data_IF_062746013124
#
_entry.id   IF_062746013124
#
_cell.length_a   1.000
_cell.length_b   1.000
_cell.length_c   1.000
_cell.angle_alpha   90.00
_cell.angle_beta   90.00
_cell.angle_gamma   90.00
#
_symmetry.space_group_name_H-M   'P 1'
#
loop_
_entity.id
_entity.type
_entity.pdbx_description
1 polymer ?
#
# COMPACT_ATOMS: atom_id res chain seq x y z
N UNK A 1 26.55 0.66 -2.40
CA UNK A 1 25.28 0.49 -1.46
C UNK A 1 24.10 0.44 -2.14
N UNK A 2 23.38 -0.53 -2.34
CA UNK A 2 22.37 -0.91 -3.62
C UNK A 2 21.18 -0.25 -3.08
N UNK A 3 20.69 1.14 -3.47
CA UNK A 3 19.65 1.56 -2.77
C UNK A 3 18.24 1.30 -3.75
N UNK A 4 17.55 -0.10 -4.02
CA UNK A 4 17.22 -0.32 -4.15
C UNK A 4 15.56 -0.62 -3.41
N UNK A 5 15.54 0.47 -2.32
CA UNK A 5 14.13 1.09 -1.96
C UNK A 5 14.31 2.51 -2.72
N UNK A 6 14.88 2.97 -3.00
CA UNK A 6 14.73 4.20 -3.70
C UNK A 6 14.18 3.88 -5.35
N UNK A 7 14.41 3.33 -6.27
CA UNK A 7 13.89 2.48 -7.29
C UNK A 7 12.81 2.65 -7.69
N UNK A 8 12.44 2.85 -8.60
CA UNK A 8 10.74 2.62 -9.11
C UNK A 8 10.28 1.23 -9.13
N UNK A 9 8.99 1.06 -8.59
CA UNK A 9 8.31 -0.75 -8.48
C UNK A 9 7.03 -0.43 -9.12
N UNK A 10 6.72 -1.08 -10.28
CA UNK A 10 5.33 -1.18 -10.67
C UNK A 10 4.51 -2.58 -10.00
N UNK A 11 3.37 -2.20 -9.70
CA UNK A 11 2.66 -2.92 -8.86
C UNK A 11 2.37 -4.33 -9.57
N UNK A 12 1.81 -5.49 -9.41
CA UNK A 12 2.06 -6.62 -10.10
C UNK A 12 0.75 -6.74 -10.18
N UNK A 13 0.05 -7.20 -10.70
CA UNK A 13 -1.64 -7.49 -11.06
C UNK A 13 -1.94 -8.68 -10.25
N UNK A 14 -2.56 -8.36 -9.27
CA UNK A 14 -2.69 -10.14 -8.02
C UNK A 14 -3.80 -9.83 -7.70
N UNK A 15 -4.82 -11.09 -7.66
CA UNK A 15 -6.03 -11.38 -7.30
C UNK A 15 -6.02 -10.45 -5.41
N UNK A 16 -5.08 -10.41 -4.95
CA UNK A 16 -5.08 -9.59 -3.37
C UNK A 16 -4.09 -8.46 -3.16
N UNK A 17 -3.50 -8.48 -2.67
CA UNK A 17 -2.51 -7.36 -2.23
C UNK A 17 -1.72 -7.17 -3.20
N UNK A 18 -1.26 -5.99 -3.93
CA UNK A 18 -0.68 -5.38 -4.50
C UNK A 18 0.16 -4.40 -4.43
N UNK A 19 1.10 -3.72 -4.90
CA UNK A 19 2.20 -2.22 -4.16
C UNK A 19 3.04 -1.87 -5.18
N UNK A 20 3.26 -0.49 -5.15
CA UNK A 20 3.86 0.55 -6.21
C UNK A 20 4.91 1.14 -5.26
N UNK A 21 6.09 1.46 -6.06
CA UNK A 21 7.22 2.32 -5.69
C UNK A 21 7.38 3.71 -6.47
N UNK A 22 7.14 5.28 -6.00
CA UNK A 22 6.74 5.92 -7.11
C UNK A 22 8.36 6.91 -6.46
N UNK A 23 9.49 7.05 -6.54
CA UNK A 23 10.00 8.51 -6.19
C UNK A 23 9.91 9.37 -7.06
N UNK A 24 10.24 10.45 -6.51
CA UNK A 24 10.20 11.74 -6.80
C UNK A 24 11.51 12.02 -7.53
N UNK A 25 11.92 13.13 -8.76
CA UNK A 25 13.02 13.01 -9.50
C UNK A 25 13.86 13.59 -8.91
N UNK A 26 14.07 14.37 -7.83
CA UNK A 26 14.99 14.55 -6.91
C UNK A 26 15.51 13.10 -6.00
N UNK A 27 15.12 11.89 -6.13
CA UNK A 27 14.40 10.72 -4.83
C UNK A 27 14.20 11.45 -3.54
N UNK A 28 14.17 12.15 -3.40
CA UNK A 28 13.92 13.21 -2.18
C UNK A 28 12.85 12.18 -1.19
N UNK A 29 11.62 11.77 -2.10
CA UNK A 29 10.40 11.34 -1.20
C UNK A 29 10.56 9.95 -2.37
N UNK A 30 9.79 8.70 -1.02
CA UNK A 30 9.31 7.58 -2.09
C UNK A 30 7.70 8.08 -1.93
N UNK A 31 6.41 7.75 -3.11
CA UNK A 31 5.21 7.45 -2.63
C UNK A 31 5.14 5.92 -3.04
N UNK A 32 4.54 5.32 -1.73
CA UNK A 32 3.87 3.73 -2.07
C UNK A 32 2.61 3.95 -2.47
N UNK A 33 2.34 2.76 -3.58
CA UNK A 33 0.42 3.23 -3.63
C UNK A 33 0.30 1.61 -3.53
N UNK A 34 -0.32 1.56 -2.38
CA UNK A 34 -0.70 -0.06 -2.26
C UNK A 34 -2.18 -0.19 -2.34
N UNK A 35 -2.62 -1.63 -3.34
CA UNK A 35 -3.73 -1.99 -3.57
C UNK A 35 -4.28 -3.34 -3.18
N UNK A 36 -5.53 -3.26 -2.50
CA UNK A 36 -6.19 -4.48 -2.64
C UNK A 36 -7.37 -4.92 -3.01
N UNK A 37 -7.88 -5.85 -3.63
CA UNK A 37 -9.66 -6.65 -4.73
C UNK A 37 -9.93 -6.58 -3.46
N UNK A 38 -11.44 -6.33 -3.59
CA UNK A 38 -12.43 -6.93 -2.73
C UNK A 38 -13.12 -8.35 -3.37
N UNK A 39 -13.87 -8.98 -2.63
CA UNK A 39 -14.77 -10.23 -3.09
C UNK A 39 -15.53 -9.98 -4.56
N UNK A 40 -15.78 -8.10 -4.86
CA UNK A 40 -16.22 -8.23 -6.73
C UNK A 40 -15.14 -7.96 -7.10
N UNK A 41 -13.71 -7.97 -6.88
CA UNK A 41 -12.88 -7.55 -7.54
C UNK A 41 -12.34 -6.10 -7.44
N UNK A 42 -13.44 -5.36 -6.81
CA UNK A 42 -13.28 -3.78 -7.30
C UNK A 42 -11.70 -3.42 -6.21
N UNK A 43 -10.98 -2.22 -6.99
CA UNK A 43 -9.84 -2.18 -6.22
C UNK A 43 -9.78 -1.36 -5.51
N UNK A 44 -9.27 -1.11 -4.28
CA UNK A 44 -8.96 -0.17 -3.22
C UNK A 44 -7.89 -0.29 -3.30
N UNK A 45 -7.67 1.52 -3.12
CA UNK A 45 -6.09 1.97 -2.81
C UNK A 45 -5.83 2.72 -2.01
N UNK A 46 -4.47 2.57 -1.40
CA UNK A 46 -4.02 3.98 0.01
C UNK A 46 -2.85 4.16 -0.69
N UNK A 47 -2.36 5.66 -0.30
CA UNK A 47 -1.27 5.96 -0.96
C UNK A 47 -0.25 7.13 0.68
N UNK A 48 0.88 6.00 0.78
CA UNK A 48 1.90 6.46 1.82
C UNK A 48 2.63 7.32 1.04
N UNK A 49 3.32 8.58 1.70
CA UNK A 49 4.49 8.88 1.18
C UNK A 49 5.86 9.51 1.83
N UNK A 50 7.19 8.57 2.31
CA UNK A 50 7.90 8.88 3.15
C UNK A 50 9.39 9.41 2.25
N UNK A 51 10.22 10.35 3.38
CA UNK A 51 11.50 10.94 2.79
C UNK A 51 12.37 9.85 2.75
N UNK A 52 12.91 9.66 1.59
CA UNK A 52 14.28 8.99 1.51
C UNK A 52 15.55 8.49 2.73
N UNK A 53 15.53 10.11 3.49
CA UNK A 53 16.26 10.11 4.43
C UNK A 53 15.70 10.35 5.70
N UNK A 54 15.00 9.63 5.35
CA UNK A 54 14.09 9.42 6.76
C UNK A 54 14.16 8.23 7.72
N UNK A 55 13.75 8.20 8.98
CA UNK A 55 14.64 7.03 9.51
C UNK A 55 13.23 5.32 8.70
N UNK A 56 14.26 4.29 8.49
CA UNK A 56 13.68 3.35 7.81
C UNK A 56 12.49 2.24 8.60
N UNK A 57 12.77 2.36 9.94
CA UNK A 57 11.88 1.89 10.70
C UNK A 57 10.67 2.71 10.92
N UNK A 58 10.55 3.66 10.88
CA UNK A 58 9.36 4.91 11.34
C UNK A 58 8.82 3.95 9.64
N UNK A 59 9.55 4.57 8.43
CA UNK A 59 8.60 4.32 7.24
C UNK A 59 7.99 2.97 7.03
N UNK A 60 9.07 1.73 7.68
CA UNK A 60 8.53 0.35 7.52
C UNK A 60 7.23 0.14 8.49
N UNK A 61 7.56 0.89 9.74
CA UNK A 61 5.91 0.67 10.53
C UNK A 61 5.28 1.63 10.04
N UNK A 62 4.62 2.93 9.18
CA UNK A 62 3.82 3.16 8.36
C UNK A 62 3.37 2.40 7.24
N UNK A 63 4.41 1.67 6.89
CA UNK A 63 3.66 0.57 5.49
C UNK A 63 2.82 -0.30 6.03
N UNK A 64 3.31 -0.90 7.07
CA UNK A 64 2.67 -2.20 7.91
C UNK A 64 1.37 -1.65 8.64
N UNK A 65 0.83 -0.10 8.95
CA UNK A 65 -0.03 0.52 9.52
C UNK A 65 -0.82 0.18 7.99
N UNK A 66 -0.31 1.10 7.41
CA UNK A 66 -1.29 1.43 5.81
C UNK A 66 -1.87 -0.14 5.38
N UNK A 67 -0.57 -1.00 4.83
CA UNK A 67 -1.24 -2.15 4.43
C UNK A 67 -2.66 -3.01 5.78
N UNK A 68 -2.23 -2.93 7.04
CA UNK A 68 -3.44 -3.34 8.17
C UNK A 68 -4.68 -2.31 7.49
N UNK A 69 -4.65 -1.07 7.44
CA UNK A 69 -6.00 -0.05 7.17
C UNK A 69 -6.46 -0.29 6.41
N UNK A 70 -5.72 -0.74 4.80
CA UNK A 70 -6.16 -1.70 3.63
C UNK A 70 -6.60 -2.38 4.08
N UNK A 71 -6.43 -3.70 4.52
CA UNK A 71 -6.58 -4.74 4.40
C UNK A 71 -7.95 -4.67 5.38
N UNK A 72 -8.24 -3.99 6.31
CA UNK A 72 -9.20 -3.66 7.34
C UNK A 72 -10.50 -3.30 6.95
N UNK A 73 -10.05 -2.20 5.77
CA UNK A 73 -11.21 -1.57 5.42
C UNK A 73 -11.55 -3.16 4.07
N UNK A 74 -10.82 -3.65 3.69
CA UNK A 74 -11.26 -4.34 2.39
C UNK A 74 -12.61 -5.72 3.25
N UNK A 75 -11.84 -5.98 4.41
CA UNK A 75 -12.70 -7.25 5.19
C UNK A 75 -13.68 -6.62 5.71
N UNK A 76 -13.85 -5.08 6.31
CA UNK A 76 -15.13 -4.66 6.26
C UNK A 76 -16.25 -4.39 4.73
N UNK A 77 -15.69 -4.08 4.12
CA UNK A 77 -17.20 -4.18 2.51
C UNK A 77 -17.45 -5.86 2.70
N UNK A 78 -16.23 -6.97 2.64
CA UNK A 78 -16.66 -7.97 2.17
C UNK A 78 -17.43 -8.71 3.43
N UNK A 79 -17.41 -8.04 4.25
CA UNK A 79 -18.26 -8.82 5.49
C UNK A 79 -19.61 -7.68 5.53
N UNK A 80 -19.88 -6.63 4.89
CA UNK A 80 -21.09 -5.85 4.98
C UNK A 80 -21.97 -6.57 3.62
N UNK A 81 -21.22 -7.29 2.67
CA UNK A 81 -21.97 -7.54 1.90
C UNK A 81 -22.27 -9.07 2.02
N UNK A 82 -21.47 -9.71 2.29
CA UNK A 82 -22.68 -10.85 3.34
C UNK A 82 -23.82 -11.05 4.07
N UNK A 83 -23.95 -9.62 4.39
CA UNK A 83 -24.74 -9.39 4.88
C UNK A 83 -24.90 -9.63 7.19
N UNK A 84 -23.67 -9.44 7.32
CA UNK A 84 -22.81 -9.76 8.80
C UNK A 84 -22.92 -8.46 9.30
N UNK A 85 -22.72 -7.50 8.63
CA UNK A 85 -22.34 -6.31 9.12
C UNK A 85 -23.53 -5.90 10.01
N UNK A 86 -23.68 -5.55 11.27
CA UNK A 86 -25.16 -5.28 11.96
C UNK A 86 -25.42 -3.71 11.58
#
# INVERSE_FOLDING_TARGET
>A
MNRRHATRRTPKETLGFSWGRFPTEDGSVITYRLYRRDHRRAVHMHVLSVFTNGDRDTAAAHLRKARKFLRDKVDEIDLASMGVAA
#
